data_IF_973294747335
#
_entry.id   IF_973294747335
#
_cell.length_a   1.000
_cell.length_b   1.000
_cell.length_c   1.000
_cell.angle_alpha   90.00
_cell.angle_beta   90.00
_cell.angle_gamma   90.00
#
_symmetry.space_group_name_H-M   'P 1'
#
loop_
_entity.id
_entity.type
_entity.pdbx_description
1 polymer ?
#
# COMPACT_ATOMS: atom_id res chain seq x y z
N UNK A 1 -32.55 33.56 -0.49
CA UNK A 1 -31.23 32.61 -0.88
C UNK A 1 -30.79 31.96 0.28
N UNK A 2 -31.34 30.78 0.61
CA UNK A 2 -30.26 30.07 1.50
C UNK A 2 -30.39 28.53 0.88
N UNK A 3 -28.77 28.22 0.42
CA UNK A 3 -28.62 26.45 0.07
C UNK A 3 -29.03 26.42 1.51
N UNK A 4 -29.58 24.74 1.33
CA UNK A 4 -29.88 24.28 2.49
C UNK A 4 -29.06 24.01 3.52
N UNK A 5 -29.03 24.16 4.53
CA UNK A 5 -27.66 23.82 5.15
C UNK A 5 -27.40 22.33 6.01
N UNK A 6 -28.42 21.67 5.51
CA UNK A 6 -28.48 20.23 5.45
C UNK A 6 -28.11 19.36 4.11
N UNK A 7 -27.67 19.88 3.36
CA UNK A 7 -26.61 19.58 2.34
C UNK A 7 -24.74 19.60 3.05
N UNK A 8 -24.94 20.29 3.57
CA UNK A 8 -23.25 20.48 4.59
C UNK A 8 -23.10 19.31 5.07
N UNK A 9 -22.03 18.43 4.90
CA UNK A 9 -21.27 17.44 5.58
C UNK A 9 -20.31 17.14 5.69
N UNK A 10 -20.29 16.91 7.21
CA UNK A 10 -18.54 16.31 7.72
C UNK A 10 -18.32 14.83 7.62
N UNK A 11 -17.04 14.68 7.41
CA UNK A 11 -16.88 13.57 6.92
C UNK A 11 -15.48 12.77 8.34
N UNK A 12 -15.45 11.85 8.68
CA UNK A 12 -14.33 11.39 9.12
C UNK A 12 -13.97 10.06 9.32
N UNK A 13 -12.71 10.10 9.31
CA UNK A 13 -12.55 8.19 9.19
C UNK A 13 -12.33 7.92 10.93
N UNK A 14 -13.41 7.30 11.28
CA UNK A 14 -13.70 6.49 12.67
C UNK A 14 -12.66 5.69 13.00
N UNK A 15 -12.75 4.73 12.10
CA UNK A 15 -11.82 3.11 12.36
C UNK A 15 -10.89 2.85 11.49
N UNK A 16 -9.76 2.40 11.98
CA UNK A 16 -8.49 1.98 10.70
C UNK A 16 -7.49 2.72 10.26
N UNK A 17 -7.65 3.99 10.99
CA UNK A 17 -6.47 4.95 10.35
C UNK A 17 -5.52 4.79 11.31
N UNK A 18 -4.58 3.90 11.28
CA UNK A 18 -3.48 3.68 11.98
C UNK A 18 -2.27 4.68 12.01
N UNK A 19 -2.22 5.30 13.14
CA UNK A 19 -0.94 6.68 13.29
C UNK A 19 -1.22 7.51 12.36
N UNK A 20 -2.05 7.41 11.79
CA UNK A 20 -3.36 8.84 10.84
C UNK A 20 -2.38 8.56 9.38
N UNK A 21 -2.55 7.74 9.13
CA UNK A 21 -1.78 6.92 7.73
C UNK A 21 -2.60 7.49 6.13
N UNK A 22 -3.86 7.81 6.58
CA UNK A 22 -4.58 8.77 5.81
C UNK A 22 -5.36 9.46 6.54
N UNK A 23 -5.97 10.27 5.28
CA UNK A 23 -6.99 11.94 5.28
C UNK A 23 -7.93 11.94 4.63
N UNK A 24 -8.39 12.99 4.95
CA UNK A 24 -9.66 12.79 3.89
C UNK A 24 -10.02 14.18 3.44
N UNK A 25 -10.15 14.88 2.37
CA UNK A 25 -10.59 16.23 1.50
C UNK A 25 -11.58 16.05 0.94
N UNK A 26 -12.63 17.05 1.47
CA UNK A 26 -13.53 17.55 0.56
C UNK A 26 -14.22 19.27 0.49
N UNK A 27 -14.49 19.30 -0.85
CA UNK A 27 -15.12 20.66 -0.17
C UNK A 27 -16.79 20.42 -0.19
N UNK A 28 -16.96 21.36 0.56
CA UNK A 28 -18.29 21.67 0.85
C UNK A 28 -19.42 21.80 -0.89
N UNK A 29 -20.40 21.02 -0.36
CA UNK A 29 -21.58 20.53 -1.22
C UNK A 29 -21.20 19.74 -2.67
N UNK A 30 -20.04 19.49 -2.34
CA UNK A 30 -19.75 18.41 -4.12
C UNK A 30 -19.88 17.30 -4.09
N UNK A 31 -20.69 16.92 -2.85
CA UNK A 31 -21.04 15.34 -2.66
C UNK A 31 -19.86 14.07 -2.79
N UNK A 32 -18.47 14.94 -2.63
CA UNK A 32 -17.41 14.13 -2.96
C UNK A 32 -16.43 14.13 -1.78
N UNK A 33 -15.78 12.84 -2.10
CA UNK A 33 -14.64 13.11 -0.35
C UNK A 33 -13.32 12.01 -0.88
N UNK A 34 -12.51 12.85 -0.76
CA UNK A 34 -11.27 11.77 -1.34
C UNK A 34 -10.32 11.66 -0.14
N UNK A 35 -9.87 10.01 -0.02
CA UNK A 35 -8.99 9.32 0.34
C UNK A 35 -7.66 9.79 -0.04
N UNK A 36 -6.78 10.13 0.85
CA UNK A 36 -5.53 10.98 0.61
C UNK A 36 -4.63 9.90 1.31
N UNK A 37 -3.67 9.65 0.92
CA UNK A 37 -2.30 9.13 1.46
C UNK A 37 -0.99 10.12 2.26
N UNK A 38 -1.26 10.03 3.63
CA UNK A 38 -0.62 11.15 4.62
C UNK A 38 1.19 10.12 4.85
N UNK A 39 0.99 9.02 4.77
CA UNK A 39 2.32 8.48 5.35
C UNK A 39 2.83 7.02 4.36
N UNK A 40 3.88 6.89 4.11
CA UNK A 40 4.36 6.10 2.99
C UNK A 40 3.90 4.60 3.30
N UNK A 41 3.13 3.10 2.29
CA UNK A 41 2.70 2.30 2.85
C UNK A 41 3.25 1.54 2.69
N UNK A 42 3.89 0.26 3.85
CA UNK A 42 4.46 -0.78 3.47
C UNK A 42 3.97 -2.23 3.85
N UNK A 43 4.04 -3.00 2.21
CA UNK A 43 3.12 -4.36 1.97
C UNK A 43 3.92 -5.24 3.64
N UNK A 44 5.05 -5.07 3.60
CA UNK A 44 5.63 -6.48 4.74
C UNK A 44 5.05 -5.59 5.91
N UNK A 45 4.74 -4.19 6.67
CA UNK A 45 4.13 -4.28 7.39
C UNK A 45 2.70 -4.11 8.01
N UNK A 46 1.80 -3.88 6.49
CA UNK A 46 0.21 -3.80 6.84
C UNK A 46 -0.08 -4.41 4.98
N UNK A 47 -0.27 -5.40 4.73
CA UNK A 47 -0.66 -5.40 3.03
C UNK A 47 -1.90 -5.07 2.75
N UNK A 48 -2.83 -5.17 3.70
CA UNK A 48 -4.53 -4.05 3.66
C UNK A 48 -4.62 -3.17 4.93
N UNK A 49 -5.50 -2.17 4.67
CA UNK A 49 -6.48 -1.45 5.55
C UNK A 49 -7.32 -1.48 5.18
N UNK A 50 -8.46 -1.76 6.51
CA UNK A 50 -9.83 -1.69 5.96
C UNK A 50 -10.05 -0.33 7.36
N UNK A 51 -10.53 0.66 6.56
CA UNK A 51 -11.01 2.00 6.75
C UNK A 51 -12.84 2.43 7.08
N UNK A 52 -12.85 2.60 8.01
CA UNK A 52 -14.29 2.88 8.24
C UNK A 52 -14.82 4.21 8.31
N UNK A 53 -15.18 5.03 7.46
CA UNK A 53 -15.89 6.43 7.18
C UNK A 53 -16.80 6.81 7.44
N UNK A 54 -17.30 7.99 8.14
CA UNK A 54 -17.75 8.38 8.66
C UNK A 54 -19.20 9.38 8.41
N UNK A 55 -20.01 9.47 7.79
CA UNK A 55 -20.61 10.75 7.15
C UNK A 55 -21.65 11.66 8.31
N UNK A 56 -21.73 12.76 8.63
CA UNK A 56 -22.89 13.47 9.40
C UNK A 56 -23.27 14.60 8.85
N UNK A 57 -24.46 15.25 8.93
CA UNK A 57 -25.07 16.26 9.16
C UNK A 57 -24.68 17.49 9.88
N UNK A 58 -23.81 18.45 9.45
CA UNK A 58 -23.74 19.29 10.14
C UNK A 58 -25.32 20.38 10.46
N UNK A 59 -26.35 19.92 9.80
CA UNK A 59 -27.29 20.81 10.21
C UNK A 59 -28.14 19.66 11.31
N UNK A 60 -28.98 20.21 12.42
CA UNK A 60 -29.63 19.30 13.16
C UNK A 60 -30.32 19.47 12.25
N UNK A 61 -30.93 17.60 12.15
CA UNK A 61 -31.77 16.77 11.60
C UNK A 61 -32.75 16.70 12.08
N UNK A 62 -34.35 17.50 11.57
CA UNK A 62 -35.42 16.85 12.25
C UNK A 62 -36.14 15.70 11.81
N UNK A 63 -36.15 14.68 13.31
CA UNK A 63 -36.52 13.41 13.37
C UNK A 63 -35.77 13.31 14.39
N UNK A 64 -36.46 11.18 14.40
CA UNK A 64 -36.20 10.54 15.57
C UNK A 64 -34.60 10.53 15.30
N UNK A 65 -33.43 11.36 15.85
CA UNK A 65 -32.09 11.48 15.53
C UNK A 65 -31.49 11.06 14.42
N UNK A 66 -30.65 11.84 13.79
CA UNK A 66 -29.29 11.15 13.30
C UNK A 66 -29.21 9.70 13.81
N UNK A 67 -29.88 8.95 12.97
CA UNK A 67 -29.37 7.70 13.17
C UNK A 67 -27.63 7.45 13.13
N UNK A 68 -27.07 5.99 13.56
CA UNK A 68 -25.68 6.33 13.43
C UNK A 68 -25.51 6.48 11.83
N UNK A 69 -24.41 7.40 12.22
CA UNK A 69 -23.72 8.47 10.69
C UNK A 69 -23.52 7.39 9.92
N UNK A 70 -23.91 7.53 8.62
CA UNK A 70 -24.11 6.97 7.68
C UNK A 70 -22.23 6.31 7.27
N UNK A 71 -22.11 5.07 7.24
CA UNK A 71 -21.02 4.47 7.11
C UNK A 71 -20.43 4.08 5.71
N UNK A 72 -19.47 4.05 4.97
CA UNK A 72 -18.63 3.46 4.40
C UNK A 72 -16.76 2.46 4.83
N UNK A 73 -16.99 1.39 3.87
CA UNK A 73 -16.06 0.65 4.51
C UNK A 73 -15.17 0.93 3.30
N UNK A 74 -13.68 1.37 3.43
CA UNK A 74 -13.04 1.77 2.48
C UNK A 74 -11.31 0.64 2.92
N UNK A 75 -11.45 -0.63 1.48
CA UNK A 75 -10.26 -1.23 1.21
C UNK A 75 -8.70 -0.80 0.89
N UNK A 76 -8.54 -0.76 1.61
CA UNK A 76 -7.05 -0.14 0.11
C UNK A 76 -5.63 -1.49 0.40
N UNK A 77 -5.49 -2.03 -0.54
CA UNK A 77 -4.80 -3.22 -0.75
C UNK A 77 -3.01 -2.12 -1.44
N UNK A 78 -2.19 -2.68 -0.20
CA UNK A 78 -0.98 -2.53 -0.93
C UNK A 78 -0.24 -3.48 -1.81
N UNK A 79 0.08 -2.65 -2.75
CA UNK A 79 0.95 -3.57 -3.91
C UNK A 79 2.68 -3.85 -3.15
N UNK A 80 2.87 -5.27 -3.34
CA UNK A 80 4.33 -5.80 -2.84
C UNK A 80 5.22 -4.77 -3.88
N UNK A 81 6.42 -4.12 -4.07
CA UNK A 81 7.31 -4.05 -4.89
C UNK A 81 8.32 -4.85 -4.75
N UNK A 82 8.31 -5.55 -5.35
CA UNK A 82 9.92 -6.65 -5.62
C UNK A 82 10.95 -5.72 -6.06
N UNK A 83 12.46 -5.46 -4.73
CA UNK A 83 13.34 -5.07 -5.29
C UNK A 83 13.75 -5.70 -6.39
N UNK A 84 14.91 -5.18 -7.27
CA UNK A 84 15.66 -6.18 -8.35
C UNK A 84 16.03 -7.20 -7.91
N UNK A 85 16.39 -8.37 -8.45
CA UNK A 85 17.35 -9.40 -7.91
C UNK A 85 18.59 -9.15 -7.66
N UNK A 86 19.15 -9.47 -6.85
CA UNK A 86 21.01 -9.57 -6.67
C UNK A 86 21.64 -10.73 -6.56
N UNK A 87 22.68 -10.85 -7.32
CA UNK A 87 23.28 -11.96 -6.59
C UNK A 87 23.92 -11.42 -5.23
N UNK A 88 24.74 -12.63 -4.07
CA UNK A 88 25.40 -12.27 -3.29
C UNK A 88 26.54 -11.42 -3.19
N UNK A 89 27.28 -11.83 -4.54
CA UNK A 89 28.52 -10.74 -5.33
C UNK A 89 28.50 -10.15 -6.37
N UNK A 90 28.91 -9.44 -6.76
CA UNK A 90 29.31 -9.07 -7.76
C UNK A 90 30.21 -9.32 -8.92
N UNK A 91 30.92 -9.88 -8.53
CA UNK A 91 32.40 -10.39 -8.91
C UNK A 91 32.24 -12.32 -8.02
N UNK A 92 33.10 -12.60 -8.63
CA UNK A 92 32.99 -14.21 -8.29
C UNK A 92 34.59 -15.06 -9.11
N UNK A 93 35.53 -15.51 -7.80
CA UNK A 93 36.81 -15.98 -8.42
C UNK A 93 36.65 -16.62 -7.89
N UNK A 94 37.22 -17.93 -8.70
CA UNK A 94 36.75 -19.34 -8.52
C UNK A 94 38.48 -20.08 -8.90
N UNK A 95 39.07 -20.84 -8.28
CA UNK A 95 40.12 -21.64 -8.62
C UNK A 95 39.73 -23.24 -8.05
N UNK A 96 39.42 -24.44 -8.86
CA UNK A 96 39.41 -25.49 -8.39
C UNK A 96 39.36 -26.36 -9.91
N UNK A 97 40.52 -27.75 -9.04
CA UNK A 97 40.55 -29.28 -10.57
C UNK A 97 39.25 -29.18 -11.03
N UNK A 98 39.31 -29.64 -12.12
CA UNK A 98 38.07 -29.89 -12.78
C UNK A 98 37.04 -31.01 -12.18
N UNK A 99 36.22 -31.13 -11.94
CA UNK A 99 34.90 -31.86 -11.98
C UNK A 99 34.68 -31.73 -9.95
N UNK A 100 35.17 -30.60 -9.66
CA UNK A 100 34.96 -30.14 -8.23
C UNK A 100 33.86 -29.29 -8.31
N UNK A 101 33.07 -28.90 -7.19
CA UNK A 101 32.03 -28.20 -7.30
C UNK A 101 32.91 -26.64 -6.79
N UNK A 102 32.84 -25.16 -7.89
CA UNK A 102 33.41 -24.19 -7.71
C UNK A 102 32.76 -23.32 -6.72
N UNK A 103 31.64 -23.27 -7.34
CA UNK A 103 31.10 -21.84 -6.40
C UNK A 103 29.38 -22.33 -6.07
N UNK A 104 29.01 -21.96 -5.27
CA UNK A 104 27.27 -21.91 -5.18
C UNK A 104 26.80 -20.07 -5.02
N UNK A 105 26.40 -20.26 -5.91
CA UNK A 105 25.70 -18.88 -6.35
C UNK A 105 24.28 -18.65 -5.19
N UNK A 106 24.26 -17.55 -4.64
CA UNK A 106 23.30 -17.25 -4.22
C UNK A 106 22.64 -16.23 -4.67
N UNK A 107 21.27 -15.86 -4.20
CA UNK A 107 20.60 -14.49 -4.61
C UNK A 107 20.97 -14.07 -2.95
N UNK A 108 21.03 -12.32 -3.02
CA UNK A 108 21.20 -11.24 -1.56
C UNK A 108 20.50 -11.44 -1.19
N UNK A 109 19.17 -12.14 -1.63
CA UNK A 109 17.97 -12.03 -0.56
C UNK A 109 16.82 -13.23 -0.99
N UNK A 110 16.14 -13.89 -0.01
CA UNK A 110 15.17 -14.80 -0.02
C UNK A 110 14.33 -14.27 -1.31
N UNK A 111 14.06 -15.27 -2.78
CA UNK A 111 13.74 -14.85 -3.27
C UNK A 111 11.99 -15.08 -2.86
N UNK A 112 11.66 -14.40 -2.61
CA UNK A 112 10.04 -14.05 -1.49
C UNK A 112 8.88 -14.38 -2.55
N UNK A 113 9.24 -15.27 -3.70
CA UNK A 113 8.13 -15.42 -4.28
C UNK A 113 8.11 -16.43 -5.52
N UNK A 114 8.99 -16.39 -5.80
CA UNK A 114 9.40 -17.27 -7.36
C UNK A 114 10.57 -18.37 -7.84
N UNK A 115 10.83 -19.53 -7.81
CA UNK A 115 11.88 -20.08 -8.38
C UNK A 115 12.93 -19.20 -9.25
N UNK A 116 13.82 -18.96 -8.75
CA UNK A 116 14.99 -18.46 -9.68
C UNK A 116 15.40 -19.45 -11.06
N UNK A 117 15.45 -18.78 -11.84
CA UNK A 117 16.64 -19.13 -13.12
C UNK A 117 17.69 -18.49 -12.92
N UNK A 118 19.38 -19.35 -13.34
CA UNK A 118 20.14 -18.89 -13.35
C UNK A 118 20.80 -19.61 -14.77
N UNK A 119 21.27 -18.03 -15.95
CA UNK A 119 22.18 -18.80 -16.88
C UNK A 119 23.34 -18.35 -16.97
N UNK A 120 24.39 -18.93 -17.59
CA UNK A 120 25.33 -19.02 -17.48
C UNK A 120 26.20 -18.06 -19.11
N UNK A 121 26.88 -16.87 -19.16
CA UNK A 121 26.91 -16.43 -21.12
C UNK A 121 28.08 -16.32 -20.54
N UNK A 122 28.83 -16.83 -21.59
CA UNK A 122 30.53 -16.92 -21.62
C UNK A 122 30.47 -15.80 -23.10
N UNK A 123 30.70 -14.37 -22.74
CA UNK A 123 31.67 -13.87 -23.75
C UNK A 123 32.91 -14.16 -24.08
N UNK A 124 32.83 -14.65 -25.44
CA UNK A 124 34.21 -15.53 -26.41
C UNK A 124 35.04 -13.78 -26.40
N UNK A 125 36.47 -13.70 -26.23
CA UNK A 125 37.20 -12.53 -26.71
C UNK A 125 36.81 -12.72 -28.34
N UNK A 126 37.06 -11.54 -28.96
CA UNK A 126 36.95 -11.40 -30.83
C UNK A 126 38.48 -11.70 -31.00
#
# INVERSE_FOLDING_TARGET
>A
DLEPTFRLMDFAIEEGNIEGTFGLDWEPDSGHVQLRLLKNLSYEAAPSHKLVVVVRSLAELVGPGPGPGATATVTVLVERVLPPLKLDQENYEVSAPAGSLLLTIQPAADPMSSPLRFSLMSSQPS
#
